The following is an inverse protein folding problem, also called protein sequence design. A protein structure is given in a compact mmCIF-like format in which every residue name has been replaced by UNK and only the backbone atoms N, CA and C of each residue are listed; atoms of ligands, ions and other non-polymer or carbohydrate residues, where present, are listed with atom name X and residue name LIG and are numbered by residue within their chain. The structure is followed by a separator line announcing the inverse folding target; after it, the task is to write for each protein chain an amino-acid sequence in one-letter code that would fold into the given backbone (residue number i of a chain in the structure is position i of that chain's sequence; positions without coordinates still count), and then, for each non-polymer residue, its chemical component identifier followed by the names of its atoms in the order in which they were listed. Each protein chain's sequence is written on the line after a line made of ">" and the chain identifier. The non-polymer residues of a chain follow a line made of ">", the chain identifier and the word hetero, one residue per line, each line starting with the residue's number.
data_IF_781111916479
#
_entry.id   IF_781111916479
#
_cell.length_a   1.000
_cell.length_b   1.000
_cell.length_c   1.000
_cell.angle_alpha   90.00
_cell.angle_beta   90.00
_cell.angle_gamma   90.00
#
_symmetry.space_group_name_H-M   'P 1'
#
loop_
_entity.id
_entity.type
_entity.pdbx_description
1 polymer ?
#
# COMPACT_ATOMS: atom_id res chain seq x y z
N UNK A 1 0.17 3.13 19.59
CA UNK A 1 -0.30 2.19 18.48
C UNK A 1 -0.26 0.78 18.43
N UNK A 2 -1.28 -0.11 17.83
CA UNK A 2 -1.78 -1.23 17.65
C UNK A 2 -0.72 -1.65 16.75
N UNK A 3 0.15 -2.35 16.96
CA UNK A 3 0.68 -3.35 15.90
C UNK A 3 -0.53 -4.12 15.05
N UNK A 4 -0.98 -3.65 13.40
CA UNK A 4 -1.58 -4.97 13.26
C UNK A 4 -0.89 -5.87 12.58
N UNK A 5 -0.78 -6.84 13.21
CA UNK A 5 -0.63 -8.63 12.62
C UNK A 5 -1.40 -9.21 12.59
N UNK A 6 -2.23 -8.68 11.19
CA UNK A 6 -3.64 -9.63 11.03
C UNK A 6 -3.25 -9.70 9.25
N UNK A 7 -3.34 -11.03 8.84
CA UNK A 7 -4.06 -11.07 7.44
C UNK A 7 -5.21 -11.47 6.60
N UNK A 8 -6.16 -10.40 5.89
CA UNK A 8 -7.15 -10.69 5.96
C UNK A 8 -7.17 -10.47 4.24
N UNK A 9 -8.19 -11.43 3.73
CA UNK A 9 -8.41 -11.84 2.76
C UNK A 9 -10.02 -11.36 2.06
N UNK A 10 -10.22 -11.21 0.99
CA UNK A 10 -11.66 -11.06 0.31
C UNK A 10 -11.52 -11.86 -1.15
N UNK A 11 -12.48 -11.81 -1.19
CA UNK A 11 -12.79 -13.08 -2.45
C UNK A 11 -13.39 -12.21 -3.82
N UNK A 12 -13.35 -11.96 -4.81
CA UNK A 12 -14.71 -11.16 -5.93
C UNK A 12 -14.70 -11.98 -7.16
N UNK A 13 -16.09 -12.28 -7.24
CA UNK A 13 -16.10 -13.23 -8.68
C UNK A 13 -16.73 -11.97 -9.87
N UNK A 14 -16.22 -11.99 -10.92
CA UNK A 14 -16.48 -11.75 -12.35
C UNK A 14 -17.41 -12.01 -13.05
N UNK A 15 -18.05 -11.54 -13.93
CA UNK A 15 -18.75 -12.28 -14.92
C UNK A 15 -18.67 -11.90 -16.11
N UNK A 16 -17.75 -12.72 -17.17
CA UNK A 16 -17.10 -12.96 -18.65
C UNK A 16 -18.20 -12.64 -19.53
N UNK A 17 -18.37 -11.75 -20.46
CA UNK A 17 -18.67 -12.47 -21.89
C UNK A 17 -17.65 -11.83 -22.98
N UNK A 18 -16.82 -12.77 -23.02
CA UNK A 18 -15.40 -12.70 -24.41
C UNK A 18 -14.32 -11.51 -24.31
N UNK A 19 -13.39 -12.05 -24.81
CA UNK A 19 -12.23 -11.18 -24.99
C UNK A 19 -12.60 -9.50 -25.18
N UNK A 20 -11.69 -8.91 -24.28
CA UNK A 20 -11.64 -7.84 -24.42
C UNK A 20 -12.48 -7.06 -23.38
N UNK A 21 -13.32 -7.51 -23.41
CA UNK A 21 -14.56 -7.00 -22.07
C UNK A 21 -13.96 -6.59 -20.47
N UNK A 22 -15.08 -5.01 -20.56
CA UNK A 22 -14.42 -4.77 -19.37
C UNK A 22 -14.21 -5.62 -17.88
N UNK A 23 -13.98 -5.64 -17.31
CA UNK A 23 -14.10 -6.92 -15.67
C UNK A 23 -15.05 -5.72 -15.28
N UNK A 24 -16.29 -6.58 -14.39
CA UNK A 24 -17.33 -6.20 -13.47
C UNK A 24 -17.23 -7.05 -12.56
N UNK A 25 -16.54 -6.33 -11.41
CA UNK A 25 -16.35 -6.90 -9.78
C UNK A 25 -17.99 -6.62 -9.83
N UNK A 26 -18.88 -8.21 -9.11
CA UNK A 26 -19.83 -8.20 -9.47
C UNK A 26 -20.49 -8.32 -7.45
N UNK A 27 -19.44 -8.76 -7.01
CA UNK A 27 -19.32 -8.94 -5.35
C UNK A 27 -18.21 -9.16 -4.95
N UNK A 28 -17.73 -8.71 -3.35
CA UNK A 28 -16.73 -8.87 -2.56
C UNK A 28 -17.45 -9.66 -1.08
N UNK A 29 -16.53 -10.84 -1.48
CA UNK A 29 -16.90 -11.62 -0.27
C UNK A 29 -15.87 -11.45 0.93
N UNK A 30 -15.70 -11.27 2.37
CA UNK A 30 -14.84 -11.46 2.99
C UNK A 30 -14.52 -12.89 3.51
N UNK A 31 -13.02 -13.60 2.99
CA UNK A 31 -13.09 -14.83 2.97
C UNK A 31 -12.65 -15.12 5.17
N UNK A 32 -12.02 -14.28 5.56
CA UNK A 32 -11.36 -14.48 6.74
C UNK A 32 -10.27 -13.86 7.08
N UNK A 33 -9.89 -13.70 8.62
CA UNK A 33 -8.21 -12.97 9.11
C UNK A 33 -7.85 -14.09 10.00
N UNK A 34 -6.72 -14.15 9.92
CA UNK A 34 -5.88 -14.24 10.63
C UNK A 34 -5.04 -13.74 11.49
N UNK A 35 -5.20 -13.64 12.92
CA UNK A 35 -4.08 -13.06 13.60
C UNK A 35 -2.73 -13.65 14.45
N UNK A 36 -1.22 -12.69 13.67
CA UNK A 36 -0.24 -13.35 13.98
C UNK A 36 0.12 -12.89 15.56
N UNK A 37 0.33 -14.26 16.21
CA UNK A 37 0.48 -14.37 17.37
C UNK A 37 1.75 -13.05 17.80
N UNK A 38 1.77 -12.17 18.73
CA UNK A 38 3.11 -11.29 19.35
C UNK A 38 4.27 -11.64 19.54
N UNK A 39 5.00 -11.19 18.95
CA UNK A 39 6.58 -11.40 18.91
C UNK A 39 6.56 -12.84 18.15
N UNK A 40 5.48 -12.85 16.96
CA UNK A 40 6.68 -14.10 16.33
C UNK A 40 7.42 -14.02 15.36
N UNK A 41 8.49 -14.77 15.47
CA UNK A 41 9.80 -15.16 14.60
C UNK A 41 9.53 -15.75 13.70
N UNK A 42 10.35 -15.09 12.26
CA UNK A 42 10.86 -16.17 11.38
C UNK A 42 11.77 -15.99 10.57
N UNK A 43 13.22 -16.92 10.77
CA UNK A 43 14.07 -16.51 10.08
C UNK A 43 14.85 -16.14 10.76
N UNK A 44 14.93 -15.85 12.59
CA UNK A 44 15.72 -14.64 12.86
C UNK A 44 15.19 -13.15 12.47
N UNK A 45 13.83 -13.20 11.98
CA UNK A 45 13.91 -11.48 12.50
C UNK A 45 12.20 -11.60 12.82
N UNK A 46 11.97 -10.57 13.46
CA UNK A 46 10.50 -10.39 14.02
C UNK A 46 9.73 -9.88 13.15
N UNK A 47 8.46 -10.97 13.00
CA UNK A 47 6.87 -10.43 12.15
C UNK A 47 6.02 -9.77 12.82
N UNK A 48 6.86 -8.08 11.98
CA UNK A 48 6.49 -6.61 12.45
C UNK A 48 5.41 -6.11 12.13
N UNK A 49 4.53 -5.07 11.56
CA UNK A 49 3.56 -4.87 11.37
C UNK A 49 3.68 -4.68 10.16
N UNK A 50 2.51 -5.60 9.26
CA UNK A 50 2.61 -5.88 7.88
C UNK A 50 1.15 -4.57 7.14
N UNK A 51 2.14 -3.92 6.13
CA UNK A 51 1.39 -2.96 5.24
C UNK A 51 0.82 -2.97 4.14
N UNK A 52 1.10 -4.50 3.59
CA UNK A 52 0.86 -4.39 2.12
C UNK A 52 1.02 -6.01 1.61
N UNK A 53 0.32 -6.71 0.81
CA UNK A 53 0.12 -8.06 0.55
C UNK A 53 -0.18 -8.31 -0.79
N UNK A 54 0.63 -9.09 -1.47
CA UNK A 54 0.07 -8.80 -3.14
C UNK A 54 0.92 -10.89 -3.71
N UNK A 55 -0.14 -11.15 -4.45
CA UNK A 55 -0.17 -12.66 -5.10
C UNK A 55 0.76 -12.57 -5.87
N UNK A 56 1.77 -13.68 -5.85
CA UNK A 56 2.23 -13.86 -7.05
C UNK A 56 1.99 -15.43 -7.58
N UNK A 57 1.64 -14.73 -8.80
CA UNK A 57 0.57 -16.31 -9.73
C UNK A 57 1.53 -17.31 -9.96
N UNK A 58 2.49 -17.03 -10.34
CA UNK A 58 3.65 -17.65 -11.17
C UNK A 58 5.02 -18.54 -10.16
N UNK A 59 4.47 -18.06 -9.01
CA UNK A 59 5.45 -18.60 -8.13
C UNK A 59 4.30 -19.18 -6.66
N UNK A 60 3.36 -19.07 -6.98
CA UNK A 60 1.71 -19.80 -6.56
C UNK A 60 2.54 -18.88 -4.74
N UNK A 61 3.10 -17.56 -4.28
CA UNK A 61 3.36 -17.13 -3.35
C UNK A 61 2.42 -15.74 -3.12
N UNK A 62 2.65 -15.22 -1.62
CA UNK A 62 2.31 -13.89 -1.42
C UNK A 62 3.79 -13.03 -0.99
N UNK A 63 3.56 -12.06 -1.83
CA UNK A 63 4.84 -11.03 -0.86
C UNK A 63 3.92 -10.36 0.54
N UNK A 64 5.00 -10.01 1.61
CA UNK A 64 3.79 -9.27 2.71
C UNK A 64 5.24 -8.51 3.28
N UNK A 65 4.86 -6.97 2.83
CA UNK A 65 5.94 -6.00 3.12
C UNK A 65 6.09 -5.57 4.74
N UNK A 66 6.83 -5.81 5.43
CA UNK A 66 7.11 -5.34 6.90
C UNK A 66 8.39 -4.31 6.59
N UNK A 67 7.21 -3.00 7.10
CA UNK A 67 8.48 -1.95 7.57
C UNK A 67 8.79 -1.91 8.66
N UNK A 68 8.39 -2.73 9.88
CA UNK A 68 8.93 -2.82 11.23
C UNK A 68 8.71 -1.84 11.70
N UNK A 69 7.28 -1.66 12.46
CA UNK A 69 6.49 -0.19 13.12
C UNK A 69 6.91 -0.02 14.47
N UNK A 70 7.87 -0.86 15.42
CA UNK A 70 8.57 -0.50 16.24
C UNK A 70 9.98 0.13 16.09
N UNK A 71 10.41 0.08 14.91
CA UNK A 71 11.67 0.65 14.58
C UNK A 71 12.54 -0.23 15.04
N UNK A 72 12.51 -1.47 14.86
CA UNK A 72 13.92 -2.22 15.60
C UNK A 72 14.61 -2.86 14.46
N UNK A 73 14.53 -3.07 12.69
CA UNK A 73 14.98 -3.25 12.22
C UNK A 73 14.61 -2.51 10.45
N UNK A 74 15.26 -3.49 9.44
CA UNK A 74 15.28 -2.05 8.30
C UNK A 74 13.96 -3.07 7.50
N UNK A 75 13.38 -2.12 6.46
CA UNK A 75 12.13 -3.31 6.10
C UNK A 75 12.55 -4.31 5.26
N UNK A 76 11.57 -5.60 5.55
CA UNK A 76 11.39 -6.63 4.73
C UNK A 76 10.16 -6.62 3.88
N UNK A 77 10.51 -7.66 2.98
CA UNK A 77 9.31 -8.88 1.91
C UNK A 77 9.27 -10.33 2.84
N UNK A 78 8.77 -10.48 3.45
CA UNK A 78 8.05 -12.02 3.65
C UNK A 78 7.75 -12.79 2.64
N UNK A 79 8.00 -13.82 1.85
CA UNK A 79 7.59 -14.37 1.26
C UNK A 79 6.53 -15.47 2.25
N UNK A 80 5.28 -15.54 1.62
CA UNK A 80 3.96 -16.52 2.54
C UNK A 80 3.29 -17.31 1.15
N UNK A 81 3.03 -19.03 1.83
CA UNK A 81 2.22 -19.40 1.37
C UNK A 81 0.25 -18.96 1.99
N UNK A 82 -0.92 -18.88 1.33
CA UNK A 82 -2.00 -18.77 2.38
C UNK A 82 -2.76 -19.94 1.38
N UNK A 83 -2.99 -21.04 2.35
CA UNK A 83 -3.98 -21.60 2.05
C UNK A 83 -5.81 -21.57 1.94
N UNK A 84 -5.90 -21.51 0.97
CA UNK A 84 -7.79 -20.63 1.30
C UNK A 84 -8.68 -21.80 0.00
N UNK A 85 -8.09 -23.16 -0.20
CA UNK A 85 -9.09 -23.90 -0.64
C UNK A 85 -10.02 -24.42 -0.89
N UNK A 86 -10.57 -24.29 0.29
CA UNK A 86 -11.98 -24.13 1.13
C UNK A 86 -12.98 -23.17 0.73
N UNK A 87 -12.73 -22.11 0.59
CA UNK A 87 -13.38 -21.21 0.45
C UNK A 87 -12.86 -19.83 1.60
N UNK A 88 -12.28 -20.15 2.13
CA UNK A 88 -12.12 -19.47 3.66
C UNK A 88 -10.49 -18.70 4.35
N UNK A 89 -10.56 -18.06 4.84
CA UNK A 89 -9.39 -18.26 5.83
C UNK A 89 -9.16 -18.12 6.99
N UNK A 90 -8.68 -18.84 7.83
CA UNK A 90 -8.55 -19.69 9.09
C UNK A 90 -7.18 -19.62 9.95
N UNK A 91 -6.76 -19.92 11.03
CA UNK A 91 -5.80 -19.88 11.83
C UNK A 91 -5.40 -21.44 11.11
N UNK A 92 -3.66 -20.74 11.16
CA UNK A 92 -2.73 -22.37 10.34
C UNK A 92 -2.37 -22.07 8.75
N UNK A 93 -3.61 -21.10 8.44
CA UNK A 93 -3.20 -21.38 6.89
C UNK A 93 -2.40 -20.61 6.58
N UNK A 94 -1.76 -19.16 7.36
CA UNK A 94 -0.83 -18.52 6.86
C UNK A 94 0.47 -18.96 6.62
N UNK A 95 1.58 -19.85 6.05
CA UNK A 95 2.75 -20.15 6.51
C UNK A 95 3.78 -19.22 5.42
N UNK A 96 4.76 -18.90 6.95
CA UNK A 96 6.02 -17.62 6.55
C UNK A 96 6.97 -18.78 5.66
N UNK A 97 7.43 -18.48 4.62
CA UNK A 97 8.77 -19.68 3.41
C UNK A 97 9.69 -18.91 3.43
N UNK A 98 9.80 -17.29 3.44
CA UNK A 98 10.91 -16.79 3.13
C UNK A 98 10.95 -15.69 4.02
N UNK A 99 12.45 -14.77 3.87
CA UNK A 99 12.11 -13.26 4.29
C UNK A 99 13.59 -12.67 3.36
N UNK A 100 13.73 -11.77 3.26
CA UNK A 100 14.77 -10.57 2.09
C UNK A 100 14.85 -9.54 2.87
N UNK A 101 15.71 -8.87 3.04
CA UNK A 101 15.80 -7.19 3.74
C UNK A 101 15.82 -6.36 2.50
N UNK A 102 14.68 -5.32 2.17
CA UNK A 102 14.62 -4.58 1.50
C UNK A 102 16.29 -3.38 1.19
N UNK A 103 16.66 -3.48 0.18
CA UNK A 103 18.13 -3.03 0.17
C UNK A 103 18.07 -1.55 -1.04
N UNK A 104 19.00 -0.69 -0.65
CA UNK A 104 18.81 0.14 -1.71
C UNK A 104 19.71 0.17 -3.06
N UNK A 105 20.26 0.79 -3.90
CA UNK A 105 21.06 0.63 -5.37
C UNK A 105 22.25 -0.28 -5.25
N UNK A 106 23.04 0.40 -4.15
CA UNK A 106 24.27 -0.17 -3.20
C UNK A 106 24.54 -1.38 -2.63
N UNK A 107 23.52 -1.96 -2.45
CA UNK A 107 22.73 -3.36 -1.76
C UNK A 107 23.17 -3.04 -0.40
N UNK A 108 23.07 -1.59 0.43
CA UNK A 108 22.45 -0.81 1.77
C UNK A 108 21.52 -1.79 2.47
N UNK A 109 21.23 -2.21 3.51
CA UNK A 109 19.71 -2.12 3.64
C UNK A 109 18.91 -0.47 3.89
N UNK A 110 17.81 -0.87 3.82
CA UNK A 110 17.12 0.64 3.70
C UNK A 110 16.88 1.06 5.15
N UNK A 111 16.68 1.95 5.05
CA UNK A 111 16.57 2.73 6.60
C UNK A 111 15.70 2.02 7.79
N UNK A 112 15.82 2.03 8.97
CA UNK A 112 15.36 1.35 10.21
C UNK A 112 14.00 2.45 10.34
N UNK A 113 12.65 2.18 10.11
CA UNK A 113 11.69 2.50 10.30
C UNK A 113 11.10 3.38 8.94
N UNK A 114 11.83 2.92 7.95
CA UNK A 114 10.80 3.48 7.16
C UNK A 114 10.04 2.18 5.88
N UNK A 115 8.93 2.87 5.44
CA UNK A 115 8.10 1.82 4.70
C UNK A 115 7.11 1.36 5.65
N UNK A 116 7.23 1.85 7.05
CA UNK A 116 6.29 1.48 8.51
C UNK A 116 4.88 1.33 7.61
N UNK A 117 4.52 2.60 6.73
CA UNK A 117 3.45 2.65 5.99
C UNK A 117 3.67 3.01 4.60
N UNK A 118 3.27 2.22 3.66
CA UNK A 118 3.98 1.65 1.94
C UNK A 118 2.89 0.91 1.71
N UNK A 119 2.50 0.66 0.60
CA UNK A 119 1.98 -0.15 -0.18
C UNK A 119 3.08 -1.06 -1.03
N UNK A 120 2.70 -2.05 -1.48
CA UNK A 120 2.95 -3.12 -2.49
C UNK A 120 2.31 -3.47 -3.63
N UNK A 121 2.66 -3.29 -4.76
CA UNK A 121 2.27 -4.38 -5.99
C UNK A 121 3.43 -4.57 -6.96
N UNK A 122 2.77 -5.98 -7.37
CA UNK A 122 3.39 -6.63 -8.19
C UNK A 122 3.19 -6.78 -9.94
N UNK A 123 4.18 -6.50 -10.56
CA UNK A 123 4.06 -6.17 -12.24
C UNK A 123 3.86 -7.92 -12.80
N UNK A 124 3.29 -7.98 -13.95
CA UNK A 124 3.28 -9.44 -14.54
C UNK A 124 4.52 -9.95 -14.92
N UNK A 125 5.55 -8.94 -15.00
CA UNK A 125 7.23 -9.64 -15.42
C UNK A 125 8.07 -9.69 -14.03
N UNK A 126 7.21 -9.62 -12.63
CA UNK A 126 7.88 -10.14 -11.65
C UNK A 126 8.67 -8.68 -10.90
N UNK A 127 8.66 -7.39 -11.46
CA UNK A 127 8.79 -6.15 -10.92
C UNK A 127 7.64 -6.32 -9.79
N UNK A 128 8.32 -5.86 -8.46
CA UNK A 128 7.97 -5.34 -7.38
C UNK A 128 7.49 -3.73 -7.39
N UNK A 129 6.78 -2.93 -7.05
CA UNK A 129 6.67 -1.56 -6.97
C UNK A 129 6.20 -1.30 -5.63
N UNK A 130 7.27 -0.78 -4.56
CA UNK A 130 6.47 -0.33 -3.33
C UNK A 130 6.56 1.20 -2.82
N UNK A 131 5.69 1.37 -2.07
CA UNK A 131 5.29 3.25 -1.91
C UNK A 131 6.16 3.52 -0.62
N UNK A 132 6.48 4.37 -0.44
CA UNK A 132 6.43 5.42 1.12
C UNK A 132 5.37 6.13 1.10
N UNK A 133 4.42 6.14 2.39
CA UNK A 133 4.31 7.70 2.66
C UNK A 133 4.52 9.23 2.98
N UNK A 134 5.94 9.30 3.13
CA UNK A 134 6.10 10.25 3.76
C UNK A 134 6.34 10.67 5.12
N UNK A 135 6.86 11.48 4.84
CA UNK A 135 6.63 11.69 6.25
C UNK A 135 7.25 13.28 6.67
N UNK A 136 5.78 14.48 6.68
CA UNK A 136 5.97 15.78 6.47
C UNK A 136 6.74 16.56 7.76
N UNK A 137 6.49 15.59 8.91
CA UNK A 137 7.38 16.67 10.24
C UNK A 137 9.13 15.99 10.19
N UNK A 138 9.24 15.13 9.33
CA UNK A 138 11.26 14.82 9.02
C UNK A 138 11.61 16.22 9.02
N UNK A 139 12.92 16.28 9.22
CA UNK A 139 13.71 17.78 8.89
C UNK A 139 14.78 17.74 8.42
N UNK A 140 14.65 17.51 6.43
CA UNK A 140 13.66 18.34 6.18
C UNK A 140 12.75 17.38 6.12
N UNK A 141 11.33 18.19 5.37
CA UNK A 141 9.94 17.24 5.46
C UNK A 141 10.19 16.57 4.41
N UNK A 142 10.22 15.21 4.57
CA UNK A 142 9.85 14.11 3.07
C UNK A 142 9.01 13.97 2.34
N UNK A 143 8.99 13.87 1.12
CA UNK A 143 8.15 13.60 0.21
C UNK A 143 7.53 12.06 0.14
N UNK A 144 6.59 11.29 -0.37
CA UNK A 144 6.69 10.07 -0.54
C UNK A 144 7.21 10.19 -1.82
N UNK A 145 7.72 8.48 -2.24
CA UNK A 145 8.52 8.07 -3.35
C UNK A 145 7.77 6.38 -3.60
N UNK A 146 7.48 5.78 -5.21
CA UNK A 146 7.20 4.68 -5.22
C UNK A 146 8.71 4.15 -5.92
N UNK A 147 9.70 3.03 -5.51
CA UNK A 147 10.42 2.05 -5.74
C UNK A 147 10.15 1.19 -6.63
N UNK A 148 10.86 0.52 -7.25
CA UNK A 148 10.98 -0.07 -7.89
C UNK A 148 11.87 -1.88 -7.30
N UNK A 149 11.37 -2.47 -7.02
CA UNK A 149 11.98 -3.50 -6.35
C UNK A 149 12.33 -5.24 -7.01
N UNK A 150 13.18 -5.81 -6.78
CA UNK A 150 13.37 -6.81 -7.38
C UNK A 150 12.94 -7.80 -6.49
N UNK A 151 12.21 -8.94 -6.49
CA UNK A 151 11.76 -10.18 -5.54
C UNK A 151 12.65 -10.39 -4.19
N UNK A 152 14.62 -10.28 -4.96
CA UNK A 152 15.24 -10.29 -3.88
C UNK A 152 15.40 -9.41 -2.78
N UNK A 153 14.75 -8.04 -3.02
CA UNK A 153 14.46 -7.05 -2.26
C UNK A 153 15.60 -5.85 -2.64
N UNK A 154 16.18 -6.05 -3.63
CA UNK A 154 17.14 -5.14 -4.04
C UNK A 154 16.25 -4.00 -4.61
N UNK A 155 16.62 -2.46 -4.54
CA UNK A 155 15.74 -1.26 -4.84
C UNK A 155 16.94 -1.24 -6.90
N UNK A 156 16.06 -1.31 -7.46
CA UNK A 156 16.50 -0.68 -8.94
C UNK A 156 16.26 0.58 -9.77
N UNK A 157 15.21 1.14 -8.79
CA UNK A 157 14.84 2.66 -9.42
C UNK A 157 14.00 3.19 -8.87
N UNK A 158 13.48 4.00 -8.98
CA UNK A 158 12.38 5.70 -8.67
C UNK A 158 11.51 5.64 -10.22
N UNK A 159 9.94 5.53 -9.52
CA UNK A 159 9.06 6.81 -10.39
C UNK A 159 8.79 8.04 -10.25
N UNK A 160 8.39 8.85 -11.29
CA UNK A 160 8.39 10.00 -10.70
C UNK A 160 6.52 10.18 -9.83
N UNK A 161 7.19 10.78 -8.79
CA UNK A 161 6.00 11.61 -7.95
C UNK A 161 5.58 12.82 -8.33
N UNK A 162 4.95 13.47 -8.45
CA UNK A 162 4.70 14.67 -9.09
C UNK A 162 5.38 15.80 -7.76
N UNK A 163 5.84 16.89 -7.91
CA UNK A 163 6.13 17.81 -6.56
C UNK A 163 4.74 18.31 -5.68
N UNK A 164 3.51 18.49 -6.04
CA UNK A 164 2.58 18.83 -5.41
C UNK A 164 2.63 18.01 -4.14
N UNK A 165 3.05 16.63 -4.55
CA UNK A 165 2.59 15.75 -3.24
C UNK A 165 4.13 15.87 -1.87
N UNK A 166 4.75 16.47 -2.30
CA UNK A 166 5.86 16.86 -1.60
C UNK A 166 5.17 17.72 -0.48
N UNK A 167 5.46 17.22 0.95
CA UNK A 167 4.80 18.64 1.98
C UNK A 167 5.58 19.93 2.03
N UNK A 168 4.97 20.52 2.38
CA UNK A 168 5.32 22.01 2.47
C UNK A 168 5.04 22.08 4.18
N UNK A 169 5.79 22.43 4.90
CA UNK A 169 6.04 23.10 6.31
C UNK A 169 5.91 24.32 6.37
N UNK A 170 4.98 24.72 7.36
CA UNK A 170 4.92 26.33 7.90
C UNK A 170 5.23 25.98 9.68
N UNK A 171 5.95 26.09 10.19
CA UNK A 171 6.71 25.75 11.47
C UNK A 171 6.13 23.92 11.48
N UNK A 172 5.07 24.10 12.29
CA UNK A 172 4.45 22.67 12.47
C UNK A 172 3.28 22.44 11.61
N UNK A 173 3.09 23.34 10.97
CA UNK A 173 1.50 23.06 9.94
C UNK A 173 2.07 23.08 8.52
N UNK A 174 1.25 21.76 8.07
CA UNK A 174 1.50 21.21 6.60
C UNK A 174 0.55 22.13 6.01
N UNK A 175 1.01 23.05 4.77
CA UNK A 175 0.45 24.24 4.13
C UNK A 175 0.45 23.59 2.65
N UNK A 176 1.07 22.27 1.86
CA UNK A 176 1.02 21.97 0.85
C UNK A 176 1.44 20.44 0.82
N UNK A 177 1.17 20.05 -0.03
CA UNK A 177 1.26 18.02 -0.39
C UNK A 177 0.84 17.54 0.95
N UNK A 178 1.42 15.89 0.75
CA UNK A 178 0.52 14.95 1.69
C UNK A 178 0.66 15.45 3.04
N UNK A 179 -0.49 14.81 3.61
CA UNK A 179 -0.83 14.94 5.61
C UNK A 179 0.15 14.14 6.20
N UNK A 180 0.19 14.27 7.25
CA UNK A 180 1.12 13.13 8.10
C UNK A 180 0.26 12.10 8.17
N UNK A 181 0.27 10.65 8.34
CA UNK A 181 -0.87 9.50 8.32
C UNK A 181 -1.72 9.82 6.80
N UNK A 182 -1.66 10.32 6.10
CA UNK A 182 -2.35 9.98 5.00
C UNK A 182 -2.05 10.49 3.58
N UNK A 183 -0.86 9.50 3.27
CA UNK A 183 -0.25 9.54 2.30
C UNK A 183 -0.20 8.48 1.10
N UNK A 184 0.77 8.31 0.58
CA UNK A 184 1.17 7.13 -0.44
C UNK A 184 0.71 5.74 0.05
N UNK A 185 0.14 4.81 0.07
CA UNK A 185 -0.11 3.77 0.47
C UNK A 185 -1.23 2.52 -0.06
N UNK A 186 -1.52 3.18 -0.85
CA UNK A 186 -2.67 2.27 -2.24
C UNK A 186 -1.80 1.57 -3.16
N UNK A 187 -1.64 0.77 -3.80
CA UNK A 187 -0.86 0.47 -5.23
C UNK A 187 -1.19 -0.92 -5.81
N UNK A 188 -1.50 -0.59 -7.27
CA UNK A 188 -2.03 -1.69 -7.93
C UNK A 188 -1.40 -1.51 -9.41
N UNK A 189 -0.86 -2.80 -10.01
CA UNK A 189 -0.35 -2.28 -11.60
C UNK A 189 -1.71 -3.20 -12.27
N UNK A 190 -1.93 -2.59 -13.79
CA UNK A 190 -3.02 -3.54 -14.22
C UNK A 190 -2.17 -4.66 -15.55
N UNK A 191 -3.21 -5.37 -15.49
CA UNK A 191 -3.24 -6.76 -15.91
C UNK A 191 -1.37 -6.71 -16.97
N UNK A 192 -1.67 -5.91 -18.19
CA UNK A 192 -0.91 -5.73 -18.83
C UNK A 192 0.26 -5.07 -18.45
N UNK A 193 0.51 -4.32 -17.58
CA UNK A 193 2.10 -4.28 -16.79
C UNK A 193 2.11 -2.95 -17.33
N UNK A 194 1.51 -2.02 -17.87
CA UNK A 194 1.50 -0.66 -18.42
C UNK A 194 1.15 0.14 -17.58
N UNK A 195 0.29 0.21 -16.52
CA UNK A 195 -0.06 1.59 -15.57
C UNK A 195 0.55 0.67 -14.13
N UNK A 196 0.77 1.23 -13.38
CA UNK A 196 0.46 1.36 -11.78
C UNK A 196 -0.29 2.49 -11.67
N UNK A 197 -1.22 2.34 -10.73
CA UNK A 197 -2.12 3.62 -10.22
C UNK A 197 -1.20 3.31 -8.36
N UNK A 198 -1.42 4.52 -7.81
CA UNK A 198 -0.84 4.82 -6.75
C UNK A 198 -1.97 6.08 -6.06
N UNK A 199 -2.36 5.51 -4.97
CA UNK A 199 -3.84 6.44 -4.01
C UNK A 199 -2.81 6.76 -3.13
N UNK A 200 -3.47 8.19 -2.74
CA UNK A 200 -3.51 8.61 -1.00
C UNK A 200 -4.35 8.02 -0.18
N UNK A 201 -4.37 8.10 0.90
CA UNK A 201 -5.31 7.66 2.04
C UNK A 201 -6.22 8.66 2.03
N UNK A 202 -6.22 9.94 1.57
CA UNK A 202 -7.13 10.99 2.17
C UNK A 202 -6.99 12.46 1.02
N UNK A 203 -6.93 13.21 1.29
CA UNK A 203 -6.76 14.92 0.33
C UNK A 203 -5.66 15.40 0.60
N UNK A 204 -4.86 15.59 -0.24
CA UNK A 204 -3.83 16.80 0.06
C UNK A 204 -4.38 18.28 0.72
N UNK A 205 -3.02 18.80 1.04
CA UNK A 205 -3.14 20.01 1.87
C UNK A 205 -4.11 21.26 0.88
N UNK A 206 -3.57 21.43 -0.38
CA UNK A 206 -3.80 22.09 -1.49
C UNK A 206 -5.68 21.57 -1.68
N UNK A 207 -6.32 20.57 -1.44
CA UNK A 207 -7.05 19.94 -2.02
C UNK A 207 -8.74 20.31 -1.36
N UNK A 208 -8.12 20.79 -0.01
CA UNK A 208 -9.48 20.52 1.07
C UNK A 208 -8.86 20.01 2.38
N UNK A 209 -10.42 19.92 3.10
CA UNK A 209 -10.25 19.35 4.46
C UNK A 209 -9.80 17.32 4.32
N UNK A 210 -9.26 16.95 5.64
CA UNK A 210 -9.49 15.93 5.38
C UNK A 210 -10.89 15.16 5.71
N UNK A 211 -11.06 13.90 5.10
CA UNK A 211 -12.80 13.63 5.32
C UNK A 211 -12.86 13.71 6.66
N UNK A 212 -14.37 13.70 7.63
CA UNK A 212 -14.71 13.70 8.64
C UNK A 212 -15.97 13.70 8.47
N UNK A 213 -16.85 13.49 10.45
CA UNK A 213 -18.59 12.97 9.64
C UNK A 213 -18.97 14.47 8.84
N UNK A 214 -18.30 15.36 8.78
CA UNK A 214 -19.06 16.71 7.94
C UNK A 214 -18.32 16.60 6.49
N UNK A 215 -17.30 16.25 5.97
CA UNK A 215 -16.84 16.63 4.91
C UNK A 215 -16.25 15.38 4.55
N UNK A 216 -16.16 15.38 2.78
CA UNK A 216 -15.43 14.33 2.08
C UNK A 216 -14.30 14.07 1.95
N UNK A 217 -13.43 13.53 1.84
CA UNK A 217 -12.12 13.46 1.79
C UNK A 217 -11.93 13.65 0.23
N UNK A 218 -11.17 14.14 -0.50
CA UNK A 218 -11.04 14.04 -1.72
C UNK A 218 -9.56 13.53 -1.93
N UNK A 219 -9.54 12.30 -1.89
CA UNK A 219 -7.94 11.39 -2.62
C UNK A 219 -7.64 11.08 -4.03
N UNK A 220 -6.12 11.33 -4.06
CA UNK A 220 -5.74 11.27 -5.62
C UNK A 220 -5.13 9.90 -6.15
N UNK A 221 -5.86 9.64 -7.00
CA UNK A 221 -5.17 8.62 -7.94
C UNK A 221 -4.38 8.79 -9.01
N UNK A 222 -3.07 8.68 -8.27
CA UNK A 222 -1.96 8.98 -9.73
C UNK A 222 -1.57 7.65 -10.53
N UNK A 223 -1.92 7.83 -12.01
CA UNK A 223 -1.86 6.69 -13.25
C UNK A 223 -0.22 7.29 -13.48
N UNK A 224 0.19 6.25 -12.97
CA UNK A 224 2.09 5.81 -13.84
C UNK A 224 2.01 5.03 -15.10
N UNK A 225 3.04 5.90 -16.57
CA UNK A 225 3.56 5.05 -17.07
C UNK A 225 4.39 4.33 -17.04
N UNK A 226 4.53 2.81 -17.23
CA UNK A 226 5.52 2.02 -16.17
C UNK A 226 6.61 1.48 -17.73
N UNK A 227 6.54 2.19 -18.54
CA UNK A 227 7.47 2.48 -19.46
C UNK A 227 8.27 3.56 -19.50
N UNK A 228 8.08 4.91 -19.50
CA UNK A 228 8.30 6.19 -19.15
C UNK A 228 8.54 6.05 -17.40
N UNK A 229 8.14 5.97 -16.46
CA UNK A 229 8.22 6.15 -15.17
C UNK A 229 7.54 7.42 -14.67
N UNK A 230 6.87 8.37 -16.10
CA UNK A 230 6.13 9.30 -15.65
C UNK A 230 4.80 9.03 -15.14
N UNK A 231 3.92 10.15 -14.48
CA UNK A 231 2.62 10.64 -14.48
C UNK A 231 2.25 11.07 -15.67
N UNK A 232 0.85 9.86 -16.03
CA UNK A 232 0.21 9.70 -16.89
C UNK A 232 -1.13 10.53 -16.96
N UNK A 233 -2.18 10.26 -15.67
CA UNK A 233 -2.87 10.74 -15.63
C UNK A 233 -3.21 11.03 -14.04
N UNK A 234 -4.22 11.48 -13.24
CA UNK A 234 -4.83 11.87 -12.04
C UNK A 234 -5.95 12.02 -12.11
N UNK A 235 -6.54 11.14 -10.64
CA UNK A 235 -8.14 10.55 -10.74
C UNK A 235 -8.52 11.35 -9.16
N UNK A 236 -9.59 11.53 -8.91
CA UNK A 236 -9.99 12.01 -7.56
C UNK A 236 -10.72 10.53 -7.25
N UNK A 237 -10.97 10.29 -5.93
CA UNK A 237 -11.69 9.46 -5.27
C UNK A 237 -12.36 10.27 -4.06
N UNK A 238 -13.48 10.14 -3.79
CA UNK A 238 -14.25 10.56 -2.94
C UNK A 238 -14.28 9.75 -1.50
N UNK A 239 -13.23 10.05 -0.31
CA UNK A 239 -13.64 9.46 0.56
C UNK A 239 -14.59 9.41 1.24
N UNK A 240 -15.29 8.11 1.90
CA UNK A 240 -16.25 8.43 2.71
C UNK A 240 -16.75 9.02 4.26
N UNK A 241 -17.32 9.81 4.37
CA UNK A 241 -17.25 10.79 5.90
C UNK A 241 -17.29 9.23 6.65
N UNK A 242 -16.33 10.02 7.72
CA UNK A 242 -16.42 8.76 9.30
C UNK A 242 -17.24 8.46 9.68
N UNK A 243 -17.49 7.47 10.23
CA UNK A 243 -19.08 6.64 10.23
C UNK A 243 -19.26 7.12 11.57
N UNK A 244 -18.61 7.64 12.64
CA UNK A 244 -18.61 8.57 14.15
C UNK A 244 -18.25 9.61 14.36
N UNK A 245 -17.82 10.46 14.66
CA UNK A 245 -17.31 11.85 15.45
C UNK A 245 -16.16 11.27 15.50
N UNK A 246 -15.30 11.77 16.23
CA UNK A 246 -13.81 11.74 16.97
C UNK A 246 -14.10 11.40 18.17
N UNK A 247 -13.93 10.46 19.08
CA UNK A 247 -14.04 10.49 20.55
C UNK A 247 -12.96 9.89 21.21
N UNK A 248 -11.65 11.02 21.83
CA UNK A 248 -12.70 11.99 22.61
C UNK A 248 -12.57 12.71 21.37
N UNK A 249 -13.26 14.37 21.70
CA UNK A 249 -13.79 15.67 20.73
C UNK A 249 -12.00 15.75 20.40
N UNK A 250 -11.83 15.88 19.31
CA UNK A 250 -10.37 16.66 18.68
C UNK A 250 -9.20 15.17 18.02
N UNK A 251 -9.87 13.84 18.32
CA UNK A 251 -9.24 12.67 18.02
C UNK A 251 -9.29 12.83 16.35
N UNK A 252 -8.22 11.68 16.00
CA UNK A 252 -8.45 11.36 14.31
C UNK A 252 -9.71 10.45 14.21
N UNK A 253 -10.47 10.83 13.63
CA UNK A 253 -11.96 9.70 12.91
C UNK A 253 -11.75 9.89 11.43
N UNK A 254 -11.36 9.52 11.02
CA UNK A 254 -11.11 9.77 9.29
C UNK A 254 -11.37 8.33 8.80
N UNK A 255 -11.53 7.97 7.75
CA UNK A 255 -11.70 6.85 6.72
C UNK A 255 -10.55 7.44 6.40
N UNK A 256 -9.96 6.03 5.11
CA UNK A 256 -9.03 5.81 3.88
C UNK A 256 -9.28 5.08 3.00
N UNK A 257 -8.69 5.62 1.83
CA UNK A 257 -8.45 4.45 0.62
C UNK A 257 -7.40 3.93 0.70
N UNK A 258 -7.50 2.69 1.91
CA UNK A 258 -6.36 1.80 2.22
C UNK A 258 -6.22 0.62 0.89
N UNK A 259 -6.64 0.37 0.07
CA UNK A 259 -6.72 -0.61 -0.98
C UNK A 259 -7.22 -0.27 -2.38
N UNK A 260 -6.23 -0.77 -3.23
CA UNK A 260 -6.88 -0.91 -4.63
C UNK A 260 -6.16 -1.70 -5.28
N UNK A 261 -7.33 -2.30 -6.36
CA UNK A 261 -7.23 -3.32 -6.99
C UNK A 261 -7.62 -3.05 -8.46
N UNK A 262 -6.48 -2.79 -9.69
CA UNK A 262 -6.79 -3.20 -10.99
C UNK A 262 -6.87 -4.70 -10.99
N UNK A 263 -8.58 -4.98 -11.66
CA UNK A 263 -9.07 -6.28 -12.32
C UNK A 263 -8.84 -6.08 -13.66
N UNK A 264 -8.67 -5.40 -14.52
CA UNK A 264 -8.64 -4.70 -16.25
C UNK A 264 -8.04 -3.39 -16.54
N UNK A 265 -7.57 -3.76 -17.53
CA UNK A 265 -7.24 -2.96 -18.41
C UNK A 265 -7.81 -0.78 -18.87
N UNK A 266 -8.87 -1.04 -18.47
CA UNK A 266 -10.14 -0.05 -18.69
C UNK A 266 -10.26 0.94 -18.04
N UNK A 267 -9.59 0.66 -16.97
CA UNK A 267 -10.40 2.14 -15.60
C UNK A 267 -11.63 2.48 -15.97
N UNK A 268 -11.87 2.16 -14.54
CA UNK A 268 -13.85 2.73 -14.23
C UNK A 268 -13.51 3.64 -13.05
#
# INVERSE_FOLDING_TARGET
>A
MRLVRRVGLVRGTSRDPTSSARQVVAAIEFAGEVTLPTGLQFAGTAVGGLSGLVYDPSNETYYALSGDSNREAAPRLYTLTIDTNDGTLGEGEVQFTGVVTLTGSADEPLAVGSFDRAGIALAPDGQLYISWEGDPEAAPPDGPFIGRFSPDGRQAGLLTVPPKYTPLMSDTTPIAGIRHNLGLRSLTVTPDGRSLYAALENALVQDGPVDSSEFVGLARILDLDLATGEPAAEFVYEVDPAAQPAQPVGAESTNALVGLLATDNNGS
#
